data_IF_277910681136
#
_entry.id   IF_277910681136
#
_cell.length_a   1.000
_cell.length_b   1.000
_cell.length_c   1.000
_cell.angle_alpha   90.00
_cell.angle_beta   90.00
_cell.angle_gamma   90.00
#
_symmetry.space_group_name_H-M   'P 1'
#
loop_
_entity.id
_entity.type
_entity.pdbx_description
1 polymer ?
#
# COMPACT_ATOMS: atom_id res chain seq x y z
N UNK A 1 24.68 15.24 12.55
CA UNK A 1 24.11 14.29 11.56
C UNK A 1 22.58 14.66 11.89
N UNK A 2 21.94 15.43 10.94
CA UNK A 2 20.70 15.85 10.47
C UNK A 2 19.88 14.42 9.98
N UNK A 3 19.22 13.59 10.56
CA UNK A 3 18.35 12.85 10.66
C UNK A 3 17.06 13.65 9.88
N UNK A 4 16.78 13.85 9.21
CA UNK A 4 15.49 14.03 8.20
C UNK A 4 14.37 12.40 8.63
N UNK A 5 14.28 12.74 9.99
CA UNK A 5 12.65 11.58 10.60
C UNK A 5 11.83 12.41 9.47
N UNK A 6 11.51 11.81 8.31
CA UNK A 6 10.00 11.56 7.98
C UNK A 6 9.20 10.95 9.06
N UNK A 7 8.73 11.86 9.63
CA UNK A 7 7.55 11.38 10.64
C UNK A 7 6.94 10.25 10.10
N UNK A 8 7.00 8.81 10.21
CA UNK A 8 6.48 7.76 9.48
C UNK A 8 5.06 7.64 10.68
N UNK A 9 4.54 7.50 9.87
CA UNK A 9 2.82 7.29 10.30
C UNK A 9 2.09 6.36 9.76
N UNK A 10 2.29 5.31 10.76
CA UNK A 10 1.69 3.63 10.29
C UNK A 10 0.27 4.16 10.29
N UNK A 11 -0.54 4.63 10.09
CA UNK A 11 -1.71 4.67 10.04
C UNK A 11 -1.89 5.51 9.19
N UNK A 12 -1.47 6.45 8.70
CA UNK A 12 -1.72 7.38 7.20
C UNK A 12 -1.02 6.38 6.31
N UNK A 13 0.35 5.81 6.21
CA UNK A 13 -0.03 4.42 5.25
C UNK A 13 -0.74 3.71 5.13
N UNK A 14 -1.30 3.03 6.13
CA UNK A 14 -2.38 2.14 6.00
C UNK A 14 -3.88 3.07 5.48
N UNK A 15 -4.33 4.34 5.78
CA UNK A 15 -5.28 4.75 4.98
C UNK A 15 -5.01 5.28 3.79
N UNK A 16 -4.00 5.41 3.37
CA UNK A 16 -3.25 5.58 1.79
C UNK A 16 -3.93 4.62 1.26
N UNK A 17 -2.98 3.35 1.76
CA UNK A 17 -3.13 2.03 0.74
C UNK A 17 -4.48 1.56 0.59
N UNK A 18 -5.28 1.88 1.95
CA UNK A 18 -7.20 1.32 1.61
C UNK A 18 -7.51 2.05 0.61
N UNK A 19 -7.34 2.99 0.86
CA UNK A 19 -8.02 4.58 -0.34
C UNK A 19 -7.54 4.04 -1.85
N UNK A 20 -6.07 3.72 -2.17
CA UNK A 20 -5.92 2.83 -3.14
C UNK A 20 -6.21 1.73 -3.63
N UNK A 21 -6.65 0.73 -2.54
CA UNK A 21 -7.37 -0.51 -3.30
C UNK A 21 -8.97 0.21 -3.08
N UNK A 22 -9.57 0.58 -2.79
CA UNK A 22 -11.04 0.89 -2.79
C UNK A 22 -11.11 2.19 -4.22
N UNK A 23 -10.10 2.60 -4.42
CA UNK A 23 -10.39 3.36 -5.70
C UNK A 23 -8.43 3.58 -6.21
N UNK A 24 -8.23 2.73 -7.37
CA UNK A 24 -7.28 2.75 -8.08
C UNK A 24 -6.76 3.89 -8.67
N UNK A 25 -7.76 4.46 -8.91
CA UNK A 25 -7.57 6.22 -9.93
C UNK A 25 -7.07 7.25 -8.43
N UNK A 26 -7.21 6.82 -7.53
CA UNK A 26 -6.42 7.97 -6.38
C UNK A 26 -4.71 7.55 -6.78
N UNK A 27 -4.52 7.00 -7.36
CA UNK A 27 -2.72 6.54 -7.81
C UNK A 27 -2.31 7.91 -8.61
N UNK A 28 -3.17 7.89 -9.32
CA UNK A 28 -3.14 9.40 -10.39
C UNK A 28 -3.16 10.89 -9.14
N UNK A 29 -3.80 10.79 -8.36
CA UNK A 29 -3.90 11.90 -7.38
C UNK A 29 -3.15 11.84 -6.41
N UNK A 30 -1.89 11.65 -6.80
CA UNK A 30 -0.67 11.83 -6.03
C UNK A 30 0.27 12.52 -6.30
N UNK A 31 0.07 13.45 -5.63
CA UNK A 31 1.27 14.83 -6.87
C UNK A 31 2.45 14.93 -6.32
N UNK A 32 2.89 14.46 -5.32
CA UNK A 32 3.87 14.18 -4.76
C UNK A 32 4.84 12.84 -5.52
N UNK A 33 5.96 12.78 -5.60
CA UNK A 33 6.61 10.87 -6.22
C UNK A 33 6.54 10.13 -4.99
N UNK A 34 5.35 9.73 -4.68
CA UNK A 34 5.92 8.55 -4.06
C UNK A 34 6.11 6.91 -4.55
N UNK A 35 7.07 6.27 -3.68
CA UNK A 35 7.27 5.34 -4.22
C UNK A 35 7.52 4.51 -2.78
N UNK A 36 7.14 2.70 -2.75
CA UNK A 36 7.75 2.67 -1.33
C UNK A 36 8.47 2.75 -0.98
N UNK A 37 9.79 3.03 -1.23
CA UNK A 37 10.52 3.25 -0.30
C UNK A 37 10.58 4.45 0.60
N UNK A 38 9.20 4.88 0.40
CA UNK A 38 9.23 6.21 1.84
C UNK A 38 7.95 5.44 2.23
N UNK A 39 7.42 4.10 2.38
CA UNK A 39 7.14 3.74 3.91
C UNK A 39 7.79 3.08 4.71
N UNK A 40 7.36 3.18 5.65
CA UNK A 40 8.45 2.49 6.73
C UNK A 40 7.94 1.96 7.10
N UNK A 41 6.89 0.55 6.79
CA UNK A 41 6.92 -0.41 7.08
C UNK A 41 6.96 -1.70 5.83
N UNK A 42 7.57 -2.66 5.68
CA UNK A 42 7.79 -3.64 4.90
C UNK A 42 7.00 -4.05 4.04
N UNK A 43 6.19 -4.66 4.76
CA UNK A 43 4.24 -4.92 3.95
C UNK A 43 3.54 -3.62 3.40
N UNK A 44 3.72 -2.99 4.21
CA UNK A 44 3.20 -1.35 2.80
C UNK A 44 4.23 -1.34 1.75
N UNK A 45 5.43 -1.21 2.16
CA UNK A 45 6.32 -1.17 1.04
C UNK A 45 5.57 -2.01 -0.30
N UNK A 46 5.46 -3.43 0.41
CA UNK A 46 4.70 -4.24 -1.12
C UNK A 46 4.17 -4.60 -1.43
N UNK A 47 2.85 -3.77 -0.51
CA UNK A 47 0.98 -3.73 -1.34
C UNK A 47 1.03 -2.43 -2.11
N UNK A 48 1.92 -1.53 -1.74
CA UNK A 48 1.76 -0.61 -2.76
C UNK A 48 2.74 -0.46 -3.95
N UNK A 49 4.28 -1.46 -3.86
CA UNK A 49 4.19 -1.97 -5.42
C UNK A 49 3.45 -3.01 -6.31
N UNK A 50 2.54 -3.63 -5.19
CA UNK A 50 1.53 -4.38 -6.00
C UNK A 50 0.41 -3.81 -6.78
N UNK A 51 -0.27 -2.98 -6.22
CA UNK A 51 -0.99 -1.77 -6.70
C UNK A 51 -0.57 -0.98 -7.91
N UNK A 52 0.66 -0.61 -7.79
CA UNK A 52 1.19 0.28 -8.71
C UNK A 52 1.26 -0.74 -10.01
N UNK A 53 1.80 -2.23 -9.79
CA UNK A 53 2.21 -3.06 -10.65
C UNK A 53 0.76 -3.10 -11.57
N UNK A 54 -0.30 -3.83 -10.83
CA UNK A 54 -1.45 -3.59 -11.50
C UNK A 54 -1.96 -2.37 -11.94
N UNK A 55 -2.25 -1.46 -11.26
CA UNK A 55 -2.75 -0.36 -12.44
C UNK A 55 -2.10 0.00 -13.85
N UNK A 56 -0.39 -0.06 -13.66
CA UNK A 56 0.36 0.15 -14.52
C UNK A 56 0.00 -1.29 -15.73
N UNK A 57 -0.33 -2.06 -15.65
CA UNK A 57 -0.20 -3.34 -16.29
C UNK A 57 -2.18 -2.99 -17.03
N UNK A 58 -3.13 -2.09 -16.51
CA UNK A 58 -4.13 -1.79 -16.85
C UNK A 58 -4.94 -3.14 -15.80
N UNK A 59 -4.82 -3.31 -14.62
CA UNK A 59 -5.41 -4.77 -13.80
C UNK A 59 -6.50 -3.55 -12.89
N UNK A 60 -7.40 -4.18 -12.09
CA UNK A 60 -7.48 -3.45 -10.53
C UNK A 60 -6.89 -4.02 -9.85
N UNK A 61 -6.06 -3.20 -8.69
CA UNK A 61 -5.87 -3.67 -7.70
C UNK A 61 -6.82 -3.95 -6.60
N UNK A 62 -7.23 -5.11 -6.13
CA UNK A 62 -7.96 -5.42 -5.18
C UNK A 62 -7.92 -6.38 -4.56
N UNK A 63 -8.42 -6.66 -3.19
CA UNK A 63 -7.94 -8.19 -2.41
C UNK A 63 -8.01 -9.22 -2.87
N UNK A 64 -8.61 -9.17 -3.98
CA UNK A 64 -8.30 -10.58 -4.67
C UNK A 64 -7.42 -10.63 -5.52
N UNK A 65 -7.38 -9.66 -6.53
CA UNK A 65 -6.15 -10.14 -7.32
C UNK A 65 -4.47 -9.40 -6.62
N UNK A 66 -4.93 -8.81 -5.54
CA UNK A 66 -3.66 -8.65 -4.42
C UNK A 66 -3.42 -10.00 -3.59
N UNK A 67 -4.18 -10.77 -3.22
CA UNK A 67 -3.85 -12.09 -2.59
C UNK A 67 -2.89 -13.37 -2.75
N UNK A 68 -2.55 -13.39 -4.36
CA UNK A 68 -1.37 -14.11 -4.74
C UNK A 68 -0.08 -13.42 -4.79
N UNK A 69 -0.29 -11.48 -5.14
CA UNK A 69 1.09 -11.39 -4.62
C UNK A 69 1.35 -11.09 -3.60
N UNK A 70 0.95 -11.17 -1.92
CA UNK A 70 1.49 -11.19 -1.17
C UNK A 70 1.49 -12.26 -0.10
N UNK A 71 2.65 -12.68 -0.10
CA UNK A 71 3.53 -13.41 0.84
C UNK A 71 2.37 -13.69 2.40
N UNK A 72 1.95 -14.66 2.31
CA UNK A 72 0.67 -15.38 3.56
C UNK A 72 1.73 -14.66 5.70
N UNK A 73 2.58 -14.79 4.95
CA UNK A 73 3.50 -13.87 6.40
C UNK A 73 3.41 -13.09 6.60
N UNK A 74 2.96 -12.07 5.77
CA UNK A 74 3.11 -10.63 5.39
C UNK A 74 1.93 -9.64 6.58
N UNK A 75 0.42 -10.80 6.40
CA UNK A 75 -0.53 -10.35 6.88
C UNK A 75 -0.79 -10.93 8.00
N UNK A 76 -0.73 -11.04 9.12
CA UNK A 76 -1.03 -12.13 9.85
C UNK A 76 -2.15 -12.32 10.26
N UNK A 77 -2.50 -13.69 9.95
CA UNK A 77 -4.00 -14.26 10.10
C UNK A 77 -5.02 -13.09 9.62
N UNK A 78 -4.83 -11.87 8.80
CA UNK A 78 -5.54 -11.32 8.37
C UNK A 78 -5.80 -10.89 6.92
N UNK A 79 -7.14 -10.92 6.48
CA UNK A 79 -7.04 -10.71 4.67
C UNK A 79 -6.37 -9.03 4.48
N UNK A 80 -5.50 -8.80 3.57
CA UNK A 80 -5.54 -7.54 3.21
C UNK A 80 -6.39 -6.66 3.21
N UNK A 81 -7.98 -6.76 2.64
CA UNK A 81 -8.89 -6.08 3.42
C UNK A 81 -9.31 -6.06 4.62
N UNK A 82 -9.24 -6.44 5.36
CA UNK A 82 -9.21 -6.79 7.07
C UNK A 82 -7.97 -5.55 7.69
N UNK A 83 -6.42 -6.34 7.20
CA UNK A 83 -6.07 -5.51 8.04
C UNK A 83 -5.81 -3.51 7.45
N UNK A 84 -6.28 -3.39 6.18
CA UNK A 84 -6.40 -2.06 5.74
C UNK A 84 -7.76 -1.09 5.87
N UNK A 85 -8.83 -2.13 6.65
CA UNK A 85 -9.78 -1.21 7.12
C UNK A 85 -9.76 -1.29 9.00
N UNK A 86 -9.03 -1.48 9.60
CA UNK A 86 -8.65 -1.43 10.61
C UNK A 86 -8.45 0.17 11.32
N UNK A 87 -7.46 0.80 10.16
CA UNK A 87 -7.47 2.31 10.14
C UNK A 87 -8.35 3.68 10.66
#
# INVERSE_FOLDING_TARGET
MNHKFIPANKEAEQALLGALLMNNQALDAIKVPLTSAHLSEKVHSEIFDAVQMLVHAGRLANPVTMKPLINETMVADLTIAKYLALG
#
